data_IF_490819294827
#
_entry.id   IF_490819294827
#
_cell.length_a   1.000
_cell.length_b   1.000
_cell.length_c   1.000
_cell.angle_alpha   90.00
_cell.angle_beta   90.00
_cell.angle_gamma   90.00
#
_symmetry.space_group_name_H-M   'P 1'
#
loop_
_entity.id
_entity.type
_entity.pdbx_description
1 polymer ?
#
# COMPACT_ATOMS: atom_id res chain seq x y z
N UNK A 1 14.21 -8.95 14.06
CA UNK A 1 13.09 -7.94 13.77
C UNK A 1 13.91 -7.12 12.14
N UNK A 2 13.40 -7.55 10.89
CA UNK A 2 13.93 -7.17 9.93
C UNK A 2 14.36 -5.48 9.71
N UNK A 3 15.11 -5.26 9.87
CA UNK A 3 15.58 -3.66 9.62
C UNK A 3 15.10 -3.78 8.00
N UNK A 4 13.82 -3.17 7.92
CA UNK A 4 13.70 -2.84 6.10
C UNK A 4 14.84 -1.61 5.87
N UNK A 5 15.80 -2.73 5.03
CA UNK A 5 16.51 -1.79 4.20
C UNK A 5 16.42 -0.57 3.92
N UNK A 6 16.75 0.98 4.40
CA UNK A 6 16.59 2.14 3.91
C UNK A 6 16.93 2.62 2.57
N UNK A 7 17.16 1.72 1.63
CA UNK A 7 18.01 2.37 0.59
C UNK A 7 17.42 1.73 -0.26
N UNK A 8 16.46 0.50 -0.66
CA UNK A 8 15.84 0.73 -1.90
C UNK A 8 14.51 1.22 -2.43
N UNK A 9 14.85 2.78 -2.83
CA UNK A 9 13.83 3.88 -3.05
C UNK A 9 14.08 3.87 -4.66
N UNK A 10 13.11 3.46 -4.45
CA UNK A 10 12.97 3.70 -6.93
C UNK A 10 12.64 4.97 -7.07
N UNK A 11 13.41 6.02 -8.29
CA UNK A 11 12.86 6.57 -8.86
C UNK A 11 11.46 6.69 -9.56
N UNK A 12 10.44 7.41 -9.18
CA UNK A 12 9.55 7.65 -10.09
C UNK A 12 9.84 9.32 -11.04
N UNK A 13 9.71 8.83 -12.29
CA UNK A 13 9.25 10.60 -12.93
C UNK A 13 8.19 11.05 -13.30
N UNK A 14 7.87 12.17 -13.54
CA UNK A 14 6.97 13.08 -14.01
C UNK A 14 5.64 12.19 -13.27
N UNK A 15 5.74 12.27 -11.74
CA UNK A 15 4.76 12.10 -10.55
C UNK A 15 3.77 13.21 -10.28
N UNK A 16 2.50 13.42 -10.72
CA UNK A 16 1.78 14.67 -10.23
C UNK A 16 0.98 14.19 -9.11
N UNK A 17 1.49 15.35 -8.16
CA UNK A 17 0.00 14.72 -6.78
C UNK A 17 -0.70 15.84 -7.26
N UNK A 18 -1.89 15.23 -6.86
CA UNK A 18 -3.79 15.13 -7.01
C UNK A 18 -3.91 15.58 -5.68
N UNK A 19 -3.46 14.60 -4.41
CA UNK A 19 -4.33 15.23 -3.96
C UNK A 19 -3.02 14.75 -2.07
N UNK A 20 -3.33 15.85 -1.52
CA UNK A 20 -2.36 15.97 -0.06
C UNK A 20 -2.83 15.81 1.20
N UNK A 21 -3.12 14.55 2.05
CA UNK A 21 -3.41 14.53 3.62
C UNK A 21 -2.70 14.67 4.31
N UNK A 22 -2.66 14.72 5.72
CA UNK A 22 -1.78 14.37 6.69
C UNK A 22 -0.46 13.76 6.47
N UNK A 23 -1.42 12.02 6.27
CA UNK A 23 -0.80 10.81 6.76
C UNK A 23 -0.16 10.42 5.09
N UNK A 24 -1.01 10.88 4.12
CA UNK A 24 -0.61 10.05 2.84
C UNK A 24 -0.67 11.44 1.66
N UNK A 25 -0.45 10.85 0.12
CA UNK A 25 -0.79 11.69 -0.78
C UNK A 25 -1.12 11.09 -2.36
N UNK A 26 -1.77 11.60 -2.19
CA UNK A 26 -2.37 11.16 -3.91
C UNK A 26 -1.88 11.37 -4.98
N UNK A 27 -0.96 10.55 -5.42
CA UNK A 27 -0.18 10.74 -6.66
C UNK A 27 -0.42 9.76 -8.01
N UNK A 28 -0.54 10.99 -9.45
CA UNK A 28 -0.38 10.15 -10.77
C UNK A 28 0.67 9.81 -10.98
N UNK A 29 0.75 8.34 -11.41
CA UNK A 29 2.09 7.87 -12.09
C UNK A 29 2.04 7.12 -13.43
N UNK A 30 2.86 7.70 -14.26
CA UNK A 30 2.27 6.68 -15.58
C UNK A 30 0.94 6.37 -15.78
N UNK A 31 0.09 7.25 -15.22
CA UNK A 31 -1.51 7.19 -16.03
C UNK A 31 -1.97 6.71 -14.80
N UNK A 32 -1.63 5.79 -13.65
CA UNK A 32 -2.12 5.43 -12.66
C UNK A 32 -2.15 6.36 -11.33
N UNK A 33 -3.19 6.10 -10.52
CA UNK A 33 -3.48 6.66 -9.23
C UNK A 33 -2.73 5.97 -8.12
N UNK A 34 -2.21 6.39 -7.50
CA UNK A 34 -1.52 5.93 -6.52
C UNK A 34 -1.92 6.15 -5.01
N UNK A 35 -2.45 5.95 -3.77
CA UNK A 35 -2.16 6.60 -2.45
C UNK A 35 -0.92 5.82 -1.76
N UNK A 36 -0.01 6.50 -1.59
CA UNK A 36 1.10 6.63 -0.86
C UNK A 36 1.09 7.09 0.29
N UNK A 37 1.41 6.55 1.26
CA UNK A 37 2.00 7.06 2.67
C UNK A 37 3.80 8.07 3.02
N UNK A 38 3.22 9.04 3.49
CA UNK A 38 4.28 9.98 3.55
C UNK A 38 5.31 8.87 4.24
N UNK A 39 5.34 7.62 5.25
CA UNK A 39 6.34 7.13 5.80
C UNK A 39 7.27 6.25 4.57
N UNK A 40 6.72 6.12 3.32
CA UNK A 40 7.31 5.12 2.01
C UNK A 40 7.73 5.69 0.90
N UNK A 41 7.68 7.50 1.23
CA UNK A 41 8.31 7.79 -0.20
C UNK A 41 9.31 9.23 0.35
N UNK A 42 9.92 9.54 -0.51
CA UNK A 42 10.78 10.47 -0.16
C UNK A 42 10.95 11.14 -1.07
N UNK A 43 11.17 12.68 -1.36
CA UNK A 43 11.29 13.71 -2.15
C UNK A 43 10.70 15.00 -1.91
N UNK A 44 10.48 16.06 -2.50
CA UNK A 44 10.04 17.25 -2.81
C UNK A 44 8.32 17.39 -2.76
N UNK A 45 7.94 16.28 -3.63
CA UNK A 45 6.41 16.40 -3.85
C UNK A 45 5.26 16.49 -2.42
N UNK A 46 5.06 17.72 -2.01
CA UNK A 46 4.33 17.43 -0.47
C UNK A 46 2.72 17.82 -1.02
N UNK A 47 2.80 19.01 -1.73
CA UNK A 47 1.64 19.86 -1.97
C UNK A 47 0.55 19.32 -3.21
N UNK A 48 -0.48 19.47 -3.07
CA UNK A 48 -1.53 19.43 -4.20
C UNK A 48 -1.00 20.22 -5.50
N UNK A 49 -1.07 19.52 -6.42
CA UNK A 49 -0.07 20.62 -7.90
C UNK A 49 1.25 20.36 -8.11
N UNK A 50 1.70 19.66 -7.60
CA UNK A 50 3.39 19.66 -7.32
C UNK A 50 3.18 18.02 -8.49
N UNK A 51 4.90 18.47 -9.57
CA UNK A 51 5.07 17.37 -10.07
C UNK A 51 6.26 17.03 -10.70
N UNK A 52 7.08 16.36 -10.70
CA UNK A 52 8.42 15.62 -10.45
C UNK A 52 8.48 14.62 -10.03
N UNK A 53 9.68 14.13 -9.76
CA UNK A 53 10.81 12.88 -9.14
C UNK A 53 10.45 12.87 -8.20
N UNK A 54 9.35 11.03 -7.79
CA UNK A 54 9.26 10.56 -6.32
C UNK A 54 10.09 9.40 -6.30
N UNK A 55 10.31 9.42 -5.28
CA UNK A 55 11.47 8.16 -4.40
C UNK A 55 10.29 7.46 -3.63
N UNK A 56 9.78 6.27 -4.18
CA UNK A 56 9.04 5.26 -3.86
C UNK A 56 9.84 4.33 -2.75
N UNK A 57 9.80 3.18 -2.15
CA UNK A 57 10.30 2.00 -1.74
C UNK A 57 9.76 0.95 -2.73
N UNK A 58 10.85 -0.15 -2.66
CA UNK A 58 10.58 -1.22 -3.82
C UNK A 58 9.59 -1.52 -3.29
N UNK A 59 9.20 -1.75 -2.10
CA UNK A 59 8.61 -3.05 -1.74
C UNK A 59 6.89 -2.52 -1.88
N UNK A 60 7.23 -1.22 -1.52
CA UNK A 60 5.52 -0.07 -1.93
C UNK A 60 5.67 -0.09 -3.23
N UNK A 61 6.49 -0.29 -4.38
CA UNK A 61 6.52 -0.03 -5.83
C UNK A 61 5.61 -1.10 -6.17
N UNK A 62 6.53 -2.64 -5.91
CA UNK A 62 6.20 -3.53 -6.15
C UNK A 62 4.61 -4.21 -5.68
N UNK A 63 4.39 -3.97 -4.30
CA UNK A 63 2.66 -3.86 -3.87
C UNK A 63 1.61 -3.24 -5.17
N UNK A 64 2.10 -1.77 -5.32
CA UNK A 64 1.00 -1.28 -6.10
C UNK A 64 1.54 -1.22 -7.20
N UNK A 65 2.03 -2.49 -7.92
CA UNK A 65 2.30 -3.05 -9.51
C UNK A 65 3.07 -1.47 -10.17
N UNK A 66 3.83 -1.01 -9.74
CA UNK A 66 4.38 0.37 -10.31
C UNK A 66 5.61 -0.19 -10.94
N UNK A 67 6.43 -1.03 -10.47
CA UNK A 67 7.47 -1.97 -11.05
C UNK A 67 7.43 -3.50 -10.62
N UNK A 68 8.03 -4.38 -11.75
CA UNK A 68 7.66 -5.26 -12.00
C UNK A 68 6.29 -6.05 -12.90
N UNK A 69 6.64 -7.06 -13.62
CA UNK A 69 6.25 -7.36 -14.45
C UNK A 69 4.37 -7.39 -14.76
N UNK A 70 3.86 -7.00 -15.75
CA UNK A 70 2.39 -7.62 -15.85
C UNK A 70 2.60 -8.76 -15.84
N UNK A 71 2.43 -9.10 -14.94
CA UNK A 71 1.37 -10.72 -14.77
C UNK A 71 0.14 -10.64 -15.12
N UNK A 72 -0.54 -11.16 -15.98
CA UNK A 72 -2.29 -10.89 -15.80
C UNK A 72 -2.51 -12.11 -15.24
N UNK A 73 -2.10 -12.38 -13.65
CA UNK A 73 -2.99 -13.19 -13.17
C UNK A 73 -3.12 -13.20 -11.69
N UNK A 74 -4.46 -13.45 -11.25
CA UNK A 74 -5.10 -13.13 -9.56
C UNK A 74 -4.90 -11.91 -9.03
N UNK A 75 -6.00 -11.49 -9.94
CA UNK A 75 -7.38 -10.93 -8.02
C UNK A 75 -6.48 -11.35 -6.90
N UNK A 76 -5.52 -11.02 -6.07
CA UNK A 76 -5.52 -11.12 -4.57
C UNK A 76 -5.69 -9.75 -4.07
N UNK A 77 -6.59 -9.67 -3.61
CA UNK A 77 -7.44 -8.88 -2.47
C UNK A 77 -6.23 -8.76 -1.20
N UNK A 78 -5.01 -8.42 -1.09
CA UNK A 78 -4.02 -8.17 -0.21
C UNK A 78 -5.11 -7.49 0.83
N UNK A 79 -5.75 -8.54 1.69
CA UNK A 79 -6.63 -8.16 3.07
C UNK A 79 -5.03 -7.50 3.95
N UNK A 80 -5.35 -6.05 4.36
CA UNK A 80 -4.77 -5.57 4.60
C UNK A 80 -4.33 -6.01 6.11
N UNK A 81 -3.30 -6.93 6.44
CA UNK A 81 -3.14 -7.27 7.57
C UNK A 81 -2.80 -6.51 8.72
N UNK A 82 -4.00 -5.87 8.95
CA UNK A 82 -3.61 -5.60 10.35
C UNK A 82 -3.80 -6.62 11.38
N UNK A 83 -2.37 -6.67 12.43
CA UNK A 83 -2.52 -7.51 13.39
C UNK A 83 -4.29 -7.45 14.30
N UNK A 84 -5.02 -8.06 14.20
CA UNK A 84 -6.79 -7.72 13.73
C UNK A 84 -7.14 -8.41 15.94
N UNK A 85 -6.33 -7.91 16.66
CA UNK A 85 -6.22 -8.69 18.14
C UNK A 85 -7.66 -9.43 18.47
N UNK A 86 -7.62 -10.85 18.37
CA UNK A 86 -8.72 -12.18 19.07
C UNK A 86 -10.05 -11.23 19.71
N UNK A 87 -10.77 -11.66 19.42
CA UNK A 87 -11.29 -12.46 20.63
C UNK A 87 -11.96 -14.26 20.32
N UNK A 88 -11.91 -15.19 21.16
CA UNK A 88 -11.68 -16.35 21.43
C UNK A 88 -13.16 -16.47 21.46
N UNK A 89 -14.17 -16.95 20.48
CA UNK A 89 -15.43 -17.17 21.13
C UNK A 89 -15.48 -18.58 20.53
N UNK A 90 -15.69 -19.32 21.97
CA UNK A 90 -15.97 -20.93 21.97
C UNK A 90 -17.76 -20.86 22.22
N UNK A 91 -18.17 -20.67 20.84
CA UNK A 91 -20.00 -21.26 20.94
C UNK A 91 -19.75 -22.87 20.88
N UNK A 92 -19.94 -23.25 21.86
CA UNK A 92 -20.19 -24.58 22.01
C UNK A 92 -21.32 -25.28 21.67
N UNK A 93 -21.59 -26.04 20.47
CA UNK A 93 -22.93 -26.33 19.90
C UNK A 93 -23.48 -27.58 20.70
N UNK A 94 -24.36 -27.40 21.21
CA UNK A 94 -25.32 -28.78 22.15
C UNK A 94 -26.36 -29.17 21.05
N UNK A 95 -26.14 -30.64 20.56
CA UNK A 95 -26.99 -30.75 19.99
C UNK A 95 -28.44 -31.01 20.28
N UNK A 96 -29.58 -30.12 20.15
CA UNK A 96 -31.13 -30.94 20.65
C UNK A 96 -31.45 -32.18 19.57
N UNK A 97 -31.42 -33.28 20.90
CA UNK A 97 -31.93 -34.62 20.30
C UNK A 97 -33.32 -34.92 20.61
N UNK A 98 -34.34 -34.60 19.71
CA UNK A 98 -35.58 -35.23 19.80
C UNK A 98 -35.75 -36.42 20.87
N UNK A 99 -37.09 -36.19 22.32
CA UNK A 99 -37.85 -37.38 21.75
C UNK A 99 -38.86 -36.88 22.77
#
# INVERSE_FOLDING_TARGET
>A
MAAEDPDDLVPFQDVRVIRSTGPAILCGIRDRLVWLSRAHVSGKLWCAGDRGTLFIRRSVARDRQLIGASTPDAFTLAESSLPRRRPPARLRLVRATQR
#
